data_IF_681367339410
#
_entry.id   IF_681367339410
#
_cell.length_a   1.000
_cell.length_b   1.000
_cell.length_c   1.000
_cell.angle_alpha   90.00
_cell.angle_beta   90.00
_cell.angle_gamma   90.00
#
_symmetry.space_group_name_H-M   'P 1'
#
loop_
_entity.id
_entity.type
_entity.pdbx_description
1 polymer ?
#
# COMPACT_ATOMS: atom_id res chain seq x y z
N UNK A 1 2.06 -12.45 -22.54
CA UNK A 1 2.70 -12.49 -21.08
C UNK A 1 3.94 -13.20 -20.26
N UNK A 2 2.96 -13.95 -20.25
CA UNK A 2 3.96 -15.51 -19.44
C UNK A 2 5.67 -15.55 -19.66
N UNK A 3 5.71 -15.65 -20.79
CA UNK A 3 6.88 -15.36 -21.29
C UNK A 3 7.72 -14.35 -20.58
N UNK A 4 7.37 -13.34 -21.32
CA UNK A 4 8.03 -12.13 -19.95
C UNK A 4 8.11 -12.08 -18.51
N UNK A 5 7.24 -12.47 -17.75
CA UNK A 5 6.82 -12.64 -16.47
C UNK A 5 7.88 -13.69 -15.93
N UNK A 6 7.98 -15.14 -16.32
CA UNK A 6 8.64 -16.37 -15.78
C UNK A 6 10.19 -15.60 -16.53
N UNK A 7 10.04 -15.48 -18.24
CA UNK A 7 11.50 -15.35 -18.53
C UNK A 7 12.40 -14.46 -18.66
N UNK A 8 11.76 -13.22 -18.26
CA UNK A 8 12.27 -11.72 -18.35
C UNK A 8 12.40 -11.16 -19.61
N UNK A 9 13.42 -10.18 -20.19
CA UNK A 9 12.99 -9.37 -20.87
C UNK A 9 14.00 -10.00 -22.23
N UNK A 10 14.64 -10.52 -21.74
CA UNK A 10 15.99 -11.46 -22.67
C UNK A 10 15.16 -12.29 -23.14
N UNK A 11 14.33 -13.58 -22.66
CA UNK A 11 13.25 -14.75 -23.08
C UNK A 11 12.63 -14.04 -23.86
N UNK A 12 11.83 -12.96 -23.85
CA UNK A 12 10.71 -12.70 -24.34
C UNK A 12 11.41 -12.02 -26.02
N UNK A 13 12.66 -11.17 -26.40
CA UNK A 13 13.31 -10.94 -27.01
C UNK A 13 13.91 -12.14 -27.67
N UNK A 14 14.53 -13.55 -27.21
CA UNK A 14 14.67 -14.45 -27.91
C UNK A 14 13.60 -15.04 -28.76
N UNK A 15 12.31 -15.25 -27.88
CA UNK A 15 11.40 -15.66 -28.18
C UNK A 15 10.52 -15.31 -29.85
N UNK A 16 10.35 -13.57 -28.97
CA UNK A 16 10.04 -12.89 -30.52
C UNK A 16 10.64 -13.31 -31.65
N UNK A 17 12.23 -12.99 -31.77
CA UNK A 17 12.93 -13.55 -33.05
C UNK A 17 12.73 -15.21 -33.68
N UNK A 18 13.03 -16.21 -32.64
CA UNK A 18 13.07 -17.66 -32.77
C UNK A 18 11.46 -17.63 -33.25
N UNK A 19 10.66 -17.16 -32.86
CA UNK A 19 8.69 -18.09 -32.70
C UNK A 19 8.00 -16.79 -33.21
N UNK A 20 8.33 -15.38 -33.07
CA UNK A 20 7.16 -14.50 -33.96
C UNK A 20 6.15 -14.14 -33.05
N UNK A 21 6.93 -14.11 -31.66
CA UNK A 21 5.99 -13.33 -30.48
C UNK A 21 6.12 -12.46 -30.59
N UNK A 22 5.26 -11.64 -30.15
CA UNK A 22 4.49 -10.41 -29.98
C UNK A 22 6.11 -9.38 -29.36
N UNK A 23 7.01 -8.58 -29.50
CA UNK A 23 7.79 -7.91 -29.32
C UNK A 23 7.67 -7.14 -28.19
N UNK A 24 8.41 -6.59 -26.83
CA UNK A 24 7.99 -6.04 -26.04
C UNK A 24 7.39 -4.27 -26.29
N UNK A 25 7.56 -4.04 -27.05
CA UNK A 25 6.63 -2.93 -27.49
C UNK A 25 5.19 -2.71 -27.83
N UNK A 26 4.99 -4.24 -28.72
CA UNK A 26 3.68 -4.90 -29.07
C UNK A 26 3.06 -5.08 -27.69
N UNK A 27 3.58 -5.93 -26.77
CA UNK A 27 2.96 -6.22 -25.72
C UNK A 27 2.49 -4.62 -24.68
N UNK A 28 3.28 -3.83 -24.40
CA UNK A 28 3.44 -2.95 -23.70
C UNK A 28 1.83 -1.86 -24.94
N UNK A 29 1.81 -1.51 -25.79
CA UNK A 29 1.13 -1.12 -26.45
C UNK A 29 -0.82 -1.83 -26.49
N UNK A 30 -0.71 -3.12 -26.71
CA UNK A 30 -1.80 -3.97 -26.41
C UNK A 30 -1.91 -4.73 -24.70
N UNK A 31 -0.97 -3.79 -23.73
CA UNK A 31 -1.40 -4.60 -22.40
C UNK A 31 -2.78 -3.53 -21.79
N UNK A 32 -3.91 -4.13 -21.43
CA UNK A 32 -4.99 -3.82 -20.87
C UNK A 32 -4.77 -3.59 -19.11
N UNK A 33 -3.38 -3.08 -18.99
CA UNK A 33 -2.75 -2.85 -17.93
C UNK A 33 -3.24 -1.28 -17.20
N UNK A 34 -4.26 -1.29 -16.22
CA UNK A 34 -4.02 -0.35 -15.31
C UNK A 34 -3.42 0.00 -14.18
N UNK A 35 -2.09 0.61 -14.59
CA UNK A 35 -0.63 0.71 -13.40
C UNK A 35 -1.30 1.72 -11.97
N UNK A 36 -0.88 0.41 -11.09
CA UNK A 36 -0.97 1.16 -9.92
C UNK A 36 -0.08 3.09 -9.79
N UNK A 37 -0.48 3.98 -9.79
CA UNK A 37 -0.44 5.19 -9.92
C UNK A 37 0.10 5.23 -8.33
N UNK A 38 1.47 6.05 -7.83
CA UNK A 38 1.90 6.00 -6.80
C UNK A 38 1.31 7.60 -6.24
N UNK A 39 1.10 7.92 -5.53
CA UNK A 39 0.98 8.87 -4.57
C UNK A 39 2.26 9.98 -5.08
N UNK A 40 2.23 11.24 -5.28
CA UNK A 40 3.15 12.41 -5.26
C UNK A 40 3.03 13.74 -4.49
N UNK A 41 1.98 13.37 -3.24
CA UNK A 41 2.17 13.75 -2.02
C UNK A 41 1.01 13.01 -1.32
N UNK A 42 0.06 13.67 -0.24
CA UNK A 42 -0.54 13.20 0.96
C UNK A 42 -1.58 12.28 0.07
N UNK A 43 -1.55 10.86 0.32
CA UNK A 43 -2.40 10.05 -0.05
C UNK A 43 -3.99 10.67 -0.03
N UNK A 44 -5.12 10.34 -1.32
CA UNK A 44 -6.27 10.97 -1.64
C UNK A 44 -7.28 9.60 -1.94
N UNK A 45 -8.39 9.64 -1.20
CA UNK A 45 -9.40 9.22 -1.54
C UNK A 45 -9.64 8.41 -3.24
N UNK A 46 -9.79 9.75 -4.23
CA UNK A 46 -9.83 9.26 -5.71
C UNK A 46 -8.55 8.47 -6.41
N UNK A 47 -7.38 8.47 -6.07
CA UNK A 47 -6.29 8.05 -6.46
C UNK A 47 -6.23 6.43 -6.20
N UNK A 48 -6.51 6.00 -4.32
CA UNK A 48 -6.52 4.85 -3.58
C UNK A 48 -8.08 4.33 -4.31
N UNK A 49 -8.90 4.98 -4.77
CA UNK A 49 -10.16 3.98 -5.65
C UNK A 49 -9.86 3.77 -6.75
N UNK A 50 -9.23 4.31 -7.71
CA UNK A 50 -8.88 3.83 -8.66
C UNK A 50 -7.18 3.09 -9.11
N UNK A 51 -6.94 3.07 -7.78
CA UNK A 51 -5.89 1.49 -8.02
C UNK A 51 -6.52 0.46 -7.38
N UNK A 52 -7.29 0.48 -6.65
CA UNK A 52 -8.14 -0.49 -5.78
C UNK A 52 -9.11 -1.34 -7.57
N UNK A 53 -9.59 0.18 -7.98
CA UNK A 53 -10.13 -0.74 -9.42
C UNK A 53 -9.50 -1.00 -10.26
N UNK A 54 -8.08 -0.86 -10.47
CA UNK A 54 -6.98 -1.49 -11.30
C UNK A 54 -6.39 -2.71 -10.43
N UNK A 55 -6.40 -2.70 -9.40
CA UNK A 55 -6.13 -4.03 -8.67
C UNK A 55 -7.32 -5.58 -8.10
N UNK A 56 -8.84 -4.65 -7.89
CA UNK A 56 -9.84 -5.53 -7.75
C UNK A 56 -10.50 -5.40 -8.72
N UNK A 57 -10.75 -5.27 -9.98
CA UNK A 57 -11.63 -5.27 -11.18
C UNK A 57 -13.03 -6.18 -10.42
N UNK A 58 -13.87 -5.10 -10.33
CA UNK A 58 -15.31 -5.91 -9.99
C UNK A 58 -16.28 -6.48 -11.02
N UNK A 59 -15.43 -6.92 -12.43
CA UNK A 59 -15.98 -7.91 -13.39
C UNK A 59 -15.62 -9.24 -13.37
N UNK A 60 -14.50 -9.70 -11.89
CA UNK A 60 -14.33 -11.07 -11.73
C UNK A 60 -15.48 -11.58 -10.93
N UNK A 61 -16.11 -12.66 -11.27
CA UNK A 61 -16.77 -13.34 -10.67
C UNK A 61 -16.68 -13.50 -9.57
N UNK A 62 -17.31 -13.14 -8.17
CA UNK A 62 -17.46 -13.42 -6.89
C UNK A 62 -16.67 -14.59 -6.54
N UNK A 63 -15.21 -15.13 -5.66
CA UNK A 63 -14.93 -16.28 -4.96
C UNK A 63 -16.33 -16.80 -4.55
N UNK A 64 -16.42 -18.25 -4.53
CA UNK A 64 -17.69 -19.30 -4.10
C UNK A 64 -17.83 -18.90 -2.55
N UNK A 65 -16.69 -18.43 -1.87
CA UNK A 65 -17.03 -17.72 -0.39
C UNK A 65 -15.75 -16.47 -0.31
N UNK A 66 -16.88 -15.43 0.02
CA UNK A 66 -16.00 -14.57 1.03
C UNK A 66 -15.25 -15.02 1.87
N UNK A 67 -13.87 -14.57 1.23
CA UNK A 67 -12.76 -14.33 1.88
C UNK A 67 -12.40 -13.06 2.85
N UNK A 68 -11.68 -13.47 4.20
CA UNK A 68 -11.19 -12.12 4.98
C UNK A 68 -9.98 -11.12 4.01
N UNK A 69 -9.54 -10.27 4.05
CA UNK A 69 -8.79 -9.39 3.95
C UNK A 69 -7.55 -9.44 4.69
N UNK A 70 -6.27 -8.87 4.54
CA UNK A 70 -5.03 -8.14 5.26
C UNK A 70 -4.74 -7.16 4.80
N UNK A 71 -5.09 -5.89 5.38
CA UNK A 71 -4.16 -4.79 4.94
C UNK A 71 -3.02 -4.83 5.32
N UNK A 72 -1.78 -5.20 4.47
CA UNK A 72 -0.48 -4.99 4.66
C UNK A 72 0.40 -3.92 4.47
N UNK A 73 1.16 -3.33 5.55
CA UNK A 73 2.02 -2.12 5.22
C UNK A 73 3.02 -1.94 5.11
N UNK A 74 4.28 -1.85 4.36
CA UNK A 74 5.53 -1.91 4.68
C UNK A 74 6.37 -0.33 4.11
N UNK A 75 7.51 -0.38 4.78
CA UNK A 75 8.84 0.49 3.82
C UNK A 75 9.31 0.31 3.26
N UNK A 76 9.71 0.15 2.31
CA UNK A 76 10.44 -0.08 0.56
C UNK A 76 11.31 0.96 0.77
N UNK A 77 12.71 0.91 1.02
CA UNK A 77 13.91 1.83 0.96
C UNK A 77 13.74 1.93 -1.04
N UNK A 78 13.69 2.91 -0.98
CA UNK A 78 13.70 3.59 -2.39
C UNK A 78 15.17 5.01 -2.49
N UNK A 79 15.52 4.64 -4.49
CA UNK A 79 16.68 5.48 -4.08
C UNK A 79 15.93 7.43 -3.49
N UNK A 80 16.51 7.86 -3.26
CA UNK A 80 16.15 9.34 -3.44
C UNK A 80 16.54 10.15 -4.39
N UNK A 81 15.68 10.16 -5.75
CA UNK A 81 15.70 11.11 -6.55
C UNK A 81 13.84 11.43 -7.06
N UNK A 82 13.98 12.66 -7.79
CA UNK A 82 12.41 12.81 -8.31
C UNK A 82 12.62 12.28 -9.94
N UNK A 83 11.17 11.28 -9.97
CA UNK A 83 10.67 11.06 -11.66
C UNK A 83 9.64 12.22 -12.52
N UNK A 84 9.31 12.26 -13.25
CA UNK A 84 7.94 12.76 -13.83
C UNK A 84 7.81 12.08 -14.09
N UNK A 85 5.63 11.72 -13.46
CA UNK A 85 5.02 10.59 -13.92
C UNK A 85 4.29 10.99 -14.86
N UNK A 86 4.69 10.73 -15.81
CA UNK A 86 3.68 11.12 -17.18
C UNK A 86 2.40 11.17 -17.33
N UNK A 87 1.49 9.73 -16.63
CA UNK A 87 0.16 9.93 -16.04
C UNK A 87 -0.60 10.35 -15.41
N UNK A 88 -0.11 11.36 -14.20
CA UNK A 88 -0.33 12.20 -13.60
C UNK A 88 0.61 13.32 -14.04
N UNK A 89 1.19 13.49 -14.75
CA UNK A 89 1.69 15.11 -15.30
C UNK A 89 2.48 15.74 -13.91
N UNK A 90 2.69 14.76 -13.16
CA UNK A 90 3.31 15.64 -11.93
C UNK A 90 4.61 14.81 -11.70
N UNK A 91 5.64 15.90 -10.85
CA UNK A 91 6.71 15.18 -10.08
C UNK A 91 6.00 13.92 -8.86
N UNK A 92 6.67 13.05 -9.21
CA UNK A 92 6.87 11.92 -7.73
C UNK A 92 8.48 11.64 -7.80
N UNK A 93 8.31 11.52 -6.15
CA UNK A 93 9.37 10.57 -5.60
C UNK A 93 9.80 12.27 -4.06
N UNK A 94 9.24 12.71 -4.11
CA UNK A 94 9.49 13.61 -2.66
C UNK A 94 8.41 13.23 -1.80
N UNK A 95 9.07 13.33 -0.74
CA UNK A 95 7.82 13.07 0.46
C UNK A 95 6.74 13.60 0.72
N UNK A 96 5.60 12.66 1.20
CA UNK A 96 4.86 13.09 1.34
C UNK A 96 4.59 14.20 2.31
N UNK A 97 5.15 14.09 3.32
CA UNK A 97 4.95 15.03 4.62
C UNK A 97 5.46 16.45 4.37
N UNK A 98 5.95 16.82 3.02
CA UNK A 98 6.15 18.37 2.98
C UNK A 98 6.31 18.53 1.50
N UNK A 99 4.97 17.99 0.77
CA UNK A 99 4.98 18.26 -0.72
C UNK A 99 3.47 19.20 -0.74
N UNK A 100 2.95 19.31 0.20
CA UNK A 100 1.47 19.84 -0.07
C UNK A 100 1.43 21.10 -0.51
N UNK A 101 2.21 22.13 0.03
CA UNK A 101 2.51 23.65 -0.27
C UNK A 101 3.49 23.76 -1.84
N UNK A 102 3.59 22.70 -2.25
CA UNK A 102 4.49 22.48 -3.57
C UNK A 102 3.44 22.55 -5.09
N UNK A 103 3.02 23.53 -5.74
CA UNK A 103 3.16 23.18 -7.15
C UNK A 103 3.79 21.92 -7.92
N UNK A 104 3.29 20.69 -7.84
CA UNK A 104 4.28 19.97 -8.79
C UNK A 104 4.03 19.31 -9.46
N UNK A 105 3.40 20.01 -10.41
CA UNK A 105 2.73 20.10 -12.00
C UNK A 105 4.24 20.05 -12.79
N UNK A 106 4.25 19.77 -14.13
CA UNK A 106 5.19 19.75 -14.69
C UNK A 106 4.57 20.87 -16.11
N UNK A 107 3.94 21.51 -15.28
CA UNK A 107 2.96 22.71 -16.78
C UNK A 107 4.13 23.71 -17.10
N UNK A 108 4.90 24.30 -15.91
CA UNK A 108 5.87 25.14 -16.47
C UNK A 108 7.32 25.00 -15.65
N UNK A 109 8.39 25.89 -16.23
CA UNK A 109 9.06 26.10 -16.05
C UNK A 109 9.48 26.70 -14.64
N UNK A 110 8.54 27.73 -13.91
CA UNK A 110 8.68 28.22 -13.24
C UNK A 110 8.24 27.03 -11.47
N UNK A 111 7.21 26.55 -11.69
CA UNK A 111 6.72 25.23 -10.49
C UNK A 111 7.70 24.42 -10.60
N UNK A 112 8.57 23.98 -11.78
CA UNK A 112 9.79 23.20 -11.46
C UNK A 112 10.63 23.92 -10.91
N UNK A 113 11.37 24.91 -10.99
CA UNK A 113 12.49 25.39 -10.21
C UNK A 113 11.81 26.05 -8.61
N UNK A 114 10.66 26.37 -8.31
CA UNK A 114 10.37 26.28 -7.13
C UNK A 114 9.90 25.01 -6.38
N UNK A 115 10.10 23.75 -6.71
CA UNK A 115 10.17 22.58 -6.55
C UNK A 115 11.51 22.30 -6.33
N UNK A 116 12.39 22.80 -7.18
CA UNK A 116 13.87 22.52 -7.05
C UNK A 116 14.18 23.14 -5.65
N UNK A 117 13.89 24.30 -5.56
CA UNK A 117 14.41 25.63 -4.68
C UNK A 117 13.93 24.78 -3.27
N UNK A 118 12.62 24.59 -3.26
CA UNK A 118 12.28 23.40 -2.10
C UNK A 118 12.89 22.35 -1.63
N UNK A 119 14.04 21.90 -2.44
CA UNK A 119 14.53 20.63 -1.94
C UNK A 119 15.94 20.76 -2.07
N UNK A 120 16.87 21.61 -2.69
CA UNK A 120 17.78 22.09 -2.99
C UNK A 120 18.44 23.63 -2.34
N UNK A 121 16.99 24.36 -1.99
CA UNK A 121 17.70 25.56 -1.32
C UNK A 121 18.57 25.94 0.13
N UNK A 122 18.63 27.16 0.10
CA UNK A 122 19.88 27.27 1.59
C UNK A 122 18.71 26.95 2.51
N UNK A 123 17.35 26.70 2.49
CA UNK A 123 15.89 26.38 4.14
C UNK A 123 15.35 25.71 2.92
N UNK A 124 15.57 24.59 2.96
CA UNK A 124 14.63 23.13 2.34
C UNK A 124 13.61 23.01 3.31
N UNK A 125 12.78 23.11 2.39
CA UNK A 125 11.03 22.69 3.06
C UNK A 125 10.10 21.72 2.75
N UNK A 126 11.25 20.88 1.43
CA UNK A 126 10.63 19.84 1.25
C UNK A 126 12.03 19.16 1.25
N UNK A 127 11.61 17.39 1.03
CA UNK A 127 12.68 16.32 0.54
C UNK A 127 12.46 15.24 -0.28
N UNK A 128 13.53 14.55 -0.79
CA UNK A 128 13.48 13.31 -1.38
C UNK A 128 12.88 12.23 -0.13
N UNK A 129 11.66 11.45 -0.49
CA UNK A 129 11.65 10.31 0.00
C UNK A 129 12.96 9.36 0.14
N UNK A 130 12.74 8.86 1.07
CA UNK A 130 14.25 7.89 1.45
C UNK A 130 13.47 6.43 1.36
N UNK A 131 12.10 6.32 1.61
CA UNK A 131 11.38 5.20 1.65
C UNK A 131 10.26 5.35 0.69
N UNK A 132 9.26 4.15 0.46
CA UNK A 132 7.84 4.32 -0.14
C UNK A 132 7.52 3.31 1.13
N UNK A 133 5.82 3.69 1.24
CA UNK A 133 5.18 3.55 1.63
C UNK A 133 4.30 2.31 1.19
N UNK A 134 4.09 1.37 1.15
CA UNK A 134 3.29 0.58 0.01
C UNK A 134 2.74 -0.25 0.66
N UNK A 135 1.02 0.23 0.41
CA UNK A 135 -0.01 -0.59 0.98
C UNK A 135 -0.77 -1.57 -0.06
N UNK A 136 -0.84 -2.83 0.33
CA UNK A 136 -1.62 -4.20 -0.03
C UNK A 136 -2.13 -4.56 0.55
N UNK A 137 -3.29 -5.28 -0.14
CA UNK A 137 -4.45 -6.09 0.12
C UNK A 137 -4.30 -7.79 0.17
N UNK A 138 -3.98 -8.59 1.09
CA UNK A 138 -3.97 -9.77 0.53
C UNK A 138 -4.99 -10.86 0.87
N UNK A 139 -5.56 -11.90 0.76
CA UNK A 139 -6.30 -12.40 1.14
C UNK A 139 -6.18 -13.90 1.62
N UNK A 140 -6.84 -13.88 2.72
CA UNK A 140 -7.43 -15.20 3.27
C UNK A 140 -8.00 -16.36 2.91
N UNK A 141 -7.31 -17.04 1.76
CA UNK A 141 -7.30 -18.05 1.06
C UNK A 141 -6.63 -18.61 0.00
N UNK A 142 -6.64 -19.75 -0.29
CA UNK A 142 -5.17 -20.75 -0.71
C UNK A 142 -5.33 -20.22 -2.76
N UNK A 143 -6.19 -19.59 -3.09
CA UNK A 143 -6.01 -19.43 -4.40
C UNK A 143 -6.05 -18.22 -5.42
N UNK A 144 -6.48 -17.01 -4.54
CA UNK A 144 -6.41 -15.81 -4.57
C UNK A 144 -5.48 -14.83 -3.98
N UNK A 145 -4.19 -15.40 -2.59
CA UNK A 145 -3.55 -14.70 -1.91
C UNK A 145 -2.43 -13.63 -2.42
N UNK A 146 -2.47 -14.06 -3.45
CA UNK A 146 -1.54 -12.81 -4.10
C UNK A 146 -1.51 -11.32 -3.52
N UNK A 147 -0.49 -10.93 -3.25
CA UNK A 147 -1.04 -9.20 -2.05
C UNK A 147 -1.20 -8.49 -3.00
N UNK A 148 -1.91 -7.78 -3.34
CA UNK A 148 -2.24 -6.50 -4.47
C UNK A 148 -2.33 -5.16 -3.76
N UNK A 149 -1.09 -4.21 -4.32
CA UNK A 149 -0.80 -2.96 -4.18
C UNK A 149 -1.72 -2.04 -4.54
N UNK A 150 -1.68 -0.89 -3.42
CA UNK A 150 -3.55 -0.41 -3.62
C UNK A 150 -2.71 1.23 -3.40
N UNK A 151 -1.40 1.25 -2.78
CA UNK A 151 -0.40 2.56 -2.50
C UNK A 151 1.16 2.20 -2.63
N UNK A 152 1.25 3.56 -3.00
CA UNK A 152 3.26 3.52 -2.99
C UNK A 152 3.21 5.20 -2.91
N UNK A 153 3.52 5.77 -1.65
CA UNK A 153 4.01 6.69 -1.50
C UNK A 153 5.21 7.24 -0.74
N UNK A 154 6.19 8.06 -1.52
CA UNK A 154 7.63 8.49 -0.92
C UNK A 154 7.39 8.88 0.73
N UNK A 155 8.03 8.73 1.62
CA UNK A 155 7.80 9.15 2.52
C UNK A 155 9.38 9.57 3.21
N UNK A 156 9.88 10.25 3.90
CA UNK A 156 10.79 10.83 4.67
C UNK A 156 11.11 10.38 6.19
N UNK A 157 10.24 9.63 6.41
CA UNK A 157 9.68 8.75 7.93
C UNK A 157 9.75 9.72 8.97
N UNK A 158 9.04 11.00 8.56
CA UNK A 158 8.83 12.39 9.38
C UNK A 158 7.28 12.21 9.47
N UNK A 159 6.53 11.24 9.26
CA UNK A 159 5.03 10.84 9.96
C UNK A 159 4.87 10.59 11.27
N UNK A 160 4.05 10.91 11.77
CA UNK A 160 3.65 10.53 13.23
C UNK A 160 2.33 9.61 12.99
N UNK A 161 2.33 8.88 14.46
CA UNK A 161 1.19 7.88 14.51
C UNK A 161 -0.19 8.51 14.05
N UNK A 162 -0.42 9.79 14.46
CA UNK A 162 -1.83 9.95 14.50
C UNK A 162 -1.56 10.11 12.77
N UNK A 163 -1.24 10.54 11.95
CA UNK A 163 -1.08 11.12 10.27
C UNK A 163 -1.23 9.39 10.01
N UNK A 164 -0.33 8.37 10.26
CA UNK A 164 -0.15 7.16 9.58
C UNK A 164 -1.43 6.47 10.24
N UNK A 165 -2.17 6.80 11.39
CA UNK A 165 -3.30 6.32 11.67
C UNK A 165 -4.77 6.99 10.95
N UNK A 166 -4.41 8.01 10.58
CA UNK A 166 -5.12 8.60 9.19
C UNK A 166 -5.29 7.97 7.58
N UNK A 167 -4.00 7.83 7.60
CA UNK A 167 -3.80 6.69 6.29
C UNK A 167 -4.05 5.83 6.27
N UNK A 168 -4.13 4.46 7.45
CA UNK A 168 -5.01 3.04 7.38
C UNK A 168 -6.27 3.29 7.49
N UNK A 169 -7.44 4.67 7.97
CA UNK A 169 -8.57 4.70 8.20
C UNK A 169 -8.81 5.03 6.66
N UNK A 170 -8.05 5.77 5.90
CA UNK A 170 -8.52 6.26 4.46
C UNK A 170 -8.57 4.98 3.46
N UNK A 171 -7.43 4.51 3.80
CA UNK A 171 -7.39 2.49 3.16
C UNK A 171 -8.09 1.59 3.50
N UNK A 172 -8.72 1.39 4.71
CA UNK A 172 -10.15 0.77 5.13
C UNK A 172 -11.55 1.30 4.94
N UNK A 173 -11.34 2.66 4.93
CA UNK A 173 -12.25 3.51 4.29
C UNK A 173 -12.51 2.94 2.34
N UNK A 174 -11.67 3.47 1.69
CA UNK A 174 -11.25 2.87 0.29
C UNK A 174 -11.45 1.46 -0.13
N UNK A 175 -11.35 0.67 0.57
CA UNK A 175 -11.53 -1.06 0.62
C UNK A 175 -13.21 -1.48 0.96
N UNK A 176 -13.98 -0.68 1.64
CA UNK A 176 -15.34 -0.59 2.16
C UNK A 176 -16.16 -0.03 1.04
N UNK A 177 -15.51 1.32 0.54
CA UNK A 177 -16.50 1.60 -0.75
C UNK A 177 -16.11 0.33 -2.07
N UNK A 178 -15.04 0.41 -2.49
CA UNK A 178 -15.26 -0.71 -3.36
C UNK A 178 -14.86 -2.42 -3.70
N UNK A 179 -14.36 -2.57 -2.60
CA UNK A 179 -13.85 -4.05 -2.60
C UNK A 179 -14.41 -5.01 -1.58
N UNK A 180 -14.85 -4.49 -0.60
CA UNK A 180 -15.47 -5.44 0.44
C UNK A 180 -16.88 -5.96 0.12
N UNK A 181 -17.79 -5.75 -0.76
CA UNK A 181 -18.80 -6.14 -1.44
C UNK A 181 -18.97 -7.19 -2.16
N UNK A 182 -17.52 -7.20 -3.16
CA UNK A 182 -17.62 -8.05 -4.02
C UNK A 182 -16.15 -9.41 -3.43
N UNK A 183 -15.56 -8.69 -2.70
CA UNK A 183 -14.16 -9.62 -2.32
C UNK A 183 -14.24 -10.19 -0.67
N UNK A 184 -14.72 -8.97 -0.01
CA UNK A 184 -14.76 -9.71 1.66
C UNK A 184 -14.40 -8.51 2.51
N UNK A 185 -14.69 -9.07 3.76
CA UNK A 185 -14.75 -7.79 4.62
C UNK A 185 -12.61 -7.64 5.18
N UNK A 186 -12.69 -6.44 5.42
CA UNK A 186 -10.88 -6.65 6.46
C UNK A 186 -11.13 -7.43 7.97
N UNK A 187 -10.58 -8.13 7.17
CA UNK A 187 -10.24 -8.57 9.10
C UNK A 187 -9.09 -8.26 10.14
N UNK A 188 -7.93 -7.87 9.44
CA UNK A 188 -6.98 -7.28 10.46
C UNK A 188 -5.95 -6.73 9.21
N UNK A 189 -5.18 -5.54 9.98
CA UNK A 189 -4.15 -4.89 9.66
C UNK A 189 -2.63 -4.97 10.09
N UNK A 190 -2.22 -5.66 9.01
CA UNK A 190 -0.51 -6.21 9.66
C UNK A 190 0.72 -4.83 8.81
N UNK A 191 1.40 -4.73 10.00
CA UNK A 191 2.30 -3.92 9.38
C UNK A 191 4.09 -4.37 10.18
N UNK A 192 5.16 -3.52 9.22
CA UNK A 192 6.56 -4.14 9.88
C UNK A 192 6.25 -3.29 11.78
N UNK A 193 7.18 -3.78 12.38
CA UNK A 193 7.66 -3.63 13.35
C UNK A 193 8.22 -1.86 13.88
N UNK A 194 7.83 -0.79 13.22
CA UNK A 194 8.43 0.28 13.13
C UNK A 194 7.14 0.98 14.10
N UNK A 195 7.93 1.84 15.56
CA UNK A 195 7.13 2.75 16.60
C UNK A 195 5.81 3.46 15.95
N UNK A 196 5.93 3.89 15.09
CA UNK A 196 5.18 4.82 14.44
C UNK A 196 4.29 4.27 13.68
N UNK A 197 4.19 3.36 12.76
CA UNK A 197 2.96 2.17 12.23
C UNK A 197 2.29 1.38 13.42
N UNK A 198 3.36 0.48 14.44
CA UNK A 198 2.15 0.04 15.95
C UNK A 198 1.82 1.09 15.93
N UNK A 199 2.15 2.00 16.80
CA UNK A 199 1.04 3.06 17.70
C UNK A 199 -0.11 3.77 16.70
N UNK A 200 -0.01 3.50 15.77
CA UNK A 200 -0.99 4.76 14.25
C UNK A 200 -1.91 3.14 14.70
N UNK A 201 -1.82 1.91 14.14
CA UNK A 201 -2.56 1.00 14.22
C UNK A 201 -2.85 0.48 15.25
N UNK A 202 -2.40 0.52 16.58
CA UNK A 202 -2.74 0.74 17.83
C UNK A 202 -4.17 1.70 17.78
N UNK A 203 -3.95 2.83 17.62
CA UNK A 203 -5.38 4.01 17.44
C UNK A 203 -5.76 3.23 16.88
N UNK A 204 -5.92 2.86 15.95
CA UNK A 204 -7.52 2.56 14.88
C UNK A 204 -7.88 1.09 15.04
N UNK A 205 -7.10 -0.03 15.73
CA UNK A 205 -7.55 -1.44 15.82
C UNK A 205 -7.98 -1.82 17.30
N UNK A 206 -7.59 -0.69 18.05
CA UNK A 206 -8.27 -0.81 19.95
C UNK A 206 -9.09 0.25 20.07
N UNK A 207 -9.93 0.56 19.59
CA UNK A 207 -10.85 1.25 19.97
C UNK A 207 -11.88 1.12 20.90
N UNK A 208 -12.09 -0.58 20.63
CA UNK A 208 -13.35 -0.84 22.17
C UNK A 208 -13.45 -2.21 22.54
N UNK A 209 -13.72 -3.15 23.15
CA UNK A 209 -13.57 -4.55 23.18
C UNK A 209 -14.33 -5.05 22.66
N UNK A 210 -14.49 -6.23 22.39
CA UNK A 210 -15.53 -7.19 21.54
C UNK A 210 -16.84 -7.41 22.24
N UNK A 211 -17.34 -7.50 21.83
CA UNK A 211 -18.88 -7.36 21.94
C UNK A 211 -19.39 -8.81 23.07
N UNK A 212 -19.88 -9.36 23.77
CA UNK A 212 -20.34 -10.27 24.02
C UNK A 212 -21.08 -11.32 23.34
N UNK A 213 -22.42 -10.33 22.74
CA UNK A 213 -23.03 -10.96 21.71
C UNK A 213 -22.43 -11.36 20.08
N UNK A 214 -21.49 -11.11 19.51
CA UNK A 214 -20.46 -11.27 18.89
C UNK A 214 -20.26 -12.97 19.03
N UNK A 215 -20.65 -13.18 17.77
CA UNK A 215 -20.16 -14.62 17.68
C UNK A 215 -18.56 -15.02 18.03
N UNK A 216 -18.02 -14.29 17.71
CA UNK A 216 -16.37 -14.07 17.67
C UNK A 216 -15.92 -14.60 19.22
N UNK A 217 -17.07 -13.70 20.21
CA UNK A 217 -16.61 -14.08 21.54
C UNK A 217 -16.44 -15.17 22.40
N UNK A 218 -17.72 -16.15 21.41
CA UNK A 218 -17.95 -17.31 22.40
C UNK A 218 -16.63 -18.40 22.08
N UNK A 219 -15.71 -17.97 20.85
CA UNK A 219 -14.61 -18.71 20.89
C UNK A 219 -12.94 -17.86 21.35
N UNK A 220 -13.38 -16.38 21.68
CA UNK A 220 -12.12 -15.77 21.91
C UNK A 220 -12.02 -15.34 23.64
N UNK A 221 -13.53 -15.20 23.66
CA UNK A 221 -13.63 -14.32 25.41
C UNK A 221 -13.31 -15.45 26.17
N UNK A 222 -13.23 -16.50 26.14
CA UNK A 222 -12.71 -17.40 27.53
C UNK A 222 -10.88 -17.68 27.69
N UNK A 223 -10.48 -17.40 26.28
CA UNK A 223 -9.23 -17.59 26.40
C UNK A 223 -8.39 -16.02 27.36
N UNK A 224 -7.32 -16.71 28.63
CA UNK A 224 -6.60 -15.64 29.68
C UNK A 224 -5.69 -14.90 28.73
N UNK A 225 -5.63 -13.95 29.10
CA UNK A 225 -5.11 -13.15 28.18
C UNK A 225 -4.28 -12.36 26.63
N UNK A 226 -5.48 -13.19 26.17
CA UNK A 226 -6.19 -12.56 24.97
C UNK A 226 -6.19 -11.21 25.02
N UNK A 227 -6.08 -10.00 24.27
CA UNK A 227 -6.62 -9.08 24.13
C UNK A 227 -7.46 -9.40 23.22
N UNK A 228 -9.10 -8.86 23.57
CA UNK A 228 -10.80 -8.46 23.22
C UNK A 228 -10.92 -7.50 22.36
N UNK A 229 -9.57 -6.89 22.38
CA UNK A 229 -9.58 -4.94 22.33
C UNK A 229 -9.13 -5.29 20.15
N UNK A 230 -10.32 -4.49 19.50
CA UNK A 230 -10.68 -3.87 17.96
C UNK A 230 -10.84 -2.95 17.75
N UNK A 231 -10.65 -2.62 16.12
CA UNK A 231 -10.93 -1.64 15.64
C UNK A 231 -12.62 -1.59 15.02
N UNK A 232 -13.14 -0.74 14.46
CA UNK A 232 -14.33 -0.84 13.83
C UNK A 232 -14.52 -2.56 12.89
N UNK A 233 -15.47 -2.54 13.00
CA UNK A 233 -15.80 -3.75 11.95
C UNK A 233 -15.36 -4.87 12.81
N UNK A 234 -14.29 -4.66 14.28
CA UNK A 234 -13.84 -5.87 14.69
C UNK A 234 -12.82 -6.22 14.17
N UNK A 235 -12.04 -5.21 13.69
CA UNK A 235 -10.93 -5.24 12.90
C UNK A 235 -9.54 -5.12 13.55
N UNK A 236 -8.42 -6.40 13.41
CA UNK A 236 -7.28 -6.18 14.55
C UNK A 236 -5.86 -5.84 13.46
N UNK A 237 -5.27 -5.57 14.75
CA UNK A 237 -3.67 -5.24 14.62
C UNK A 237 -2.62 -6.76 14.53
N UNK A 238 -1.96 -6.95 13.58
CA UNK A 238 -1.35 -8.00 13.48
C UNK A 238 0.09 -7.41 13.44
N UNK A 239 1.12 -7.98 14.34
CA UNK A 239 2.51 -7.50 13.66
C UNK A 239 2.96 -8.86 12.65
N UNK A 240 4.28 -8.35 12.11
CA UNK A 240 4.68 -9.59 11.30
C UNK A 240 5.69 -10.22 12.34
N UNK A 241 5.31 -11.85 12.54
CA UNK A 241 5.35 -12.77 13.27
C UNK A 241 7.42 -12.74 12.97
N UNK A 242 8.09 -12.84 11.98
CA UNK A 242 9.11 -12.55 11.79
C UNK A 242 10.06 -11.93 12.70
N UNK A 243 9.70 -10.30 12.75
CA UNK A 243 10.21 -8.94 13.13
C UNK A 243 9.88 -9.36 15.01
N UNK A 244 9.03 -9.95 15.46
CA UNK A 244 8.52 -10.28 16.63
C UNK A 244 10.08 -11.52 16.83
N UNK A 245 9.76 -12.67 16.24
CA UNK A 245 11.31 -13.95 16.42
C UNK A 245 12.76 -13.13 16.81
N UNK A 246 12.72 -12.20 15.66
CA UNK A 246 14.02 -11.11 15.26
C UNK A 246 14.26 -10.95 16.60
N UNK A 247 13.38 -10.02 17.10
CA UNK A 247 13.78 -9.30 18.44
C UNK A 247 14.02 -10.07 19.96
N UNK A 248 12.83 -10.96 19.73
CA UNK A 248 13.33 -12.34 20.90
C UNK A 248 14.98 -12.42 20.90
N UNK A 249 14.94 -12.89 19.58
CA UNK A 249 16.61 -14.11 19.52
C UNK A 249 17.53 -12.41 20.15
N UNK A 250 17.37 -11.24 20.08
CA UNK A 250 18.44 -10.31 20.48
C UNK A 250 18.35 -9.93 21.81
N UNK A 251 17.30 -10.30 22.34
CA UNK A 251 17.25 -10.19 24.06
C UNK A 251 17.86 -10.97 24.92
N UNK A 252 17.63 -12.64 23.99
CA UNK A 252 18.05 -13.71 24.87
C UNK A 252 19.68 -13.98 24.58
N UNK A 253 20.69 -12.99 23.90
CA UNK A 253 22.00 -13.46 23.58
C UNK A 253 22.63 -12.50 24.21
#
# INVERSE_FOLDING_TARGET
MLIRHYGGRKCLFAMSKALGLPSLSTLNRSAQWSPILPCTGDPQLPLLLANLEASFPCDISPLPTPSGYCLQIDGVAIRRNVRWIRRLDSIGGLCREHVDDLDISMRTHDTTMRTWEAVHGNEPTCHYGSEATVAVFGAFNGVDYEPRPVLVSATCNAEKAPEFASLVRLLGKAWDQNACGVYGALWCISTDGASTMRLGCHQVCTTHELDTTNPLFGYLGGLPGLNLACGADNVTYSSDPKHCIERESQISG
#
